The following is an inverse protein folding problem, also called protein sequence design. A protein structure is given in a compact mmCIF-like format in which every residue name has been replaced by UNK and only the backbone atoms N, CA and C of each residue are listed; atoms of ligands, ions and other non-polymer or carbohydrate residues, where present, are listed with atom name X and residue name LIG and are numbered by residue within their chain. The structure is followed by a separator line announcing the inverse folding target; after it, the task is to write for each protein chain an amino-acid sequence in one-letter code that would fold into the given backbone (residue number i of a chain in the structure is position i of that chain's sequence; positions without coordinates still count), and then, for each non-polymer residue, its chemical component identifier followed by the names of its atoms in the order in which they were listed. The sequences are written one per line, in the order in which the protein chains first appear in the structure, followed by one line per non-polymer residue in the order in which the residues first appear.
data_IF_883615880822
#
_entry.id   IF_883615880822
#
_cell.length_a   1.000
_cell.length_b   1.000
_cell.length_c   1.000
_cell.angle_alpha   90.00
_cell.angle_beta   90.00
_cell.angle_gamma   90.00
#
_symmetry.space_group_name_H-M   'P 1'
#
loop_
_entity.id
_entity.type
_entity.pdbx_description
1 polymer ?
#
# COMPACT_ATOMS: atom_id res chain seq x y z
N UNK A 1 -28.60 20.04 -6.89
CA UNK A 1 -28.06 19.19 -6.11
C UNK A 1 -27.09 19.66 -4.41
N UNK A 2 -27.57 19.45 -3.64
CA UNK A 2 -27.44 20.37 -2.45
C UNK A 2 -25.92 19.22 -2.13
N UNK A 3 -25.23 20.20 -1.37
CA UNK A 3 -23.57 19.82 -0.39
C UNK A 3 -23.51 20.03 0.49
N UNK A 4 -23.23 18.93 1.22
CA UNK A 4 -23.56 18.52 2.47
C UNK A 4 -21.93 18.19 2.80
N UNK A 5 -21.39 18.93 4.35
CA UNK A 5 -20.01 18.58 4.40
C UNK A 5 -19.99 17.45 5.64
N UNK A 6 -19.46 16.62 6.08
CA UNK A 6 -19.31 15.67 6.98
C UNK A 6 -20.30 16.19 8.21
N UNK A 7 -20.12 16.84 8.92
CA UNK A 7 -21.11 17.70 10.24
C UNK A 7 -22.16 17.95 9.69
N UNK A 8 -22.49 18.29 8.51
CA UNK A 8 -23.72 18.29 8.16
C UNK A 8 -24.77 16.73 7.82
N UNK A 9 -23.99 16.29 7.24
CA UNK A 9 -24.40 14.45 6.98
C UNK A 9 -24.97 14.11 8.31
N UNK A 10 -24.04 14.36 8.93
CA UNK A 10 -24.16 13.73 10.49
C UNK A 10 -25.10 14.11 11.06
N UNK A 11 -25.42 15.75 11.19
CA UNK A 11 -26.71 16.46 11.96
C UNK A 11 -27.67 15.71 10.95
N UNK A 12 -27.77 15.28 9.80
CA UNK A 12 -28.69 15.47 8.88
C UNK A 12 -29.11 13.85 8.79
N UNK A 13 -28.52 12.89 9.23
CA UNK A 13 -28.34 11.57 9.67
C UNK A 13 -29.46 11.35 11.26
N UNK A 14 -28.51 12.05 12.01
CA UNK A 14 -29.01 12.46 13.31
C UNK A 14 -30.67 12.78 13.56
N UNK A 15 -31.12 13.45 12.66
CA UNK A 15 -32.61 13.95 12.20
C UNK A 15 -33.31 13.08 11.64
N UNK A 16 -33.37 11.82 11.10
CA UNK A 16 -33.97 11.24 9.90
C UNK A 16 -33.92 12.08 8.30
N UNK A 17 -33.10 13.09 8.98
CA UNK A 17 -33.77 13.57 7.14
C UNK A 17 -33.16 12.73 5.91
N UNK A 18 -31.81 11.81 6.15
CA UNK A 18 -31.37 10.69 4.91
C UNK A 18 -32.35 9.59 4.62
N UNK A 19 -32.91 9.53 3.62
CA UNK A 19 -33.59 8.47 3.06
C UNK A 19 -32.42 7.67 2.62
N UNK A 20 -31.59 7.37 2.12
CA UNK A 20 -30.76 6.66 1.62
C UNK A 20 -29.35 7.16 1.30
N UNK A 21 -28.22 6.19 1.29
CA UNK A 21 -27.16 6.71 1.12
C UNK A 21 -26.47 5.70 0.25
N UNK A 22 -26.01 5.81 -1.19
CA UNK A 22 -25.32 5.72 -2.06
C UNK A 22 -23.66 5.73 -2.44
N UNK A 23 -22.90 5.02 -2.59
CA UNK A 23 -21.40 5.15 -3.67
C UNK A 23 -21.76 4.97 -4.84
N UNK A 24 -21.25 6.19 -5.76
CA UNK A 24 -21.21 6.39 -6.75
C UNK A 24 -19.81 6.46 -7.57
N UNK A 25 -19.10 5.26 -8.27
CA UNK A 25 -18.37 5.66 -8.88
C UNK A 25 -17.76 7.07 -9.57
N UNK A 26 -16.71 7.31 -9.53
CA UNK A 26 -16.22 8.72 -10.57
C UNK A 26 -14.94 8.33 -10.60
N UNK A 27 -14.82 7.47 -11.51
CA UNK A 27 -13.34 6.95 -12.28
C UNK A 27 -13.25 5.89 -11.58
N UNK A 28 -11.89 5.86 -11.20
CA UNK A 28 -11.34 5.06 -10.15
C UNK A 28 -12.03 5.12 -9.12
N UNK A 29 -12.37 6.50 -8.51
CA UNK A 29 -12.41 6.73 -7.14
C UNK A 29 -14.36 6.51 -6.75
N UNK A 30 -14.10 6.67 -5.83
CA UNK A 30 -15.74 7.04 -5.36
C UNK A 30 -16.49 8.32 -4.83
N UNK A 31 -17.53 8.50 -4.33
CA UNK A 31 -17.97 9.76 -4.02
C UNK A 31 -19.31 9.16 -3.52
N UNK A 32 -19.97 9.90 -2.79
CA UNK A 32 -20.70 9.36 -1.65
C UNK A 32 -22.11 10.27 -1.92
N UNK A 33 -23.34 10.02 -2.52
CA UNK A 33 -24.78 10.50 -3.10
C UNK A 33 -25.61 10.50 -1.97
N UNK A 34 -26.02 11.20 -1.53
CA UNK A 34 -27.51 10.66 -0.20
C UNK A 34 -28.86 11.33 -1.14
N UNK A 35 -29.58 10.84 -0.84
CA UNK A 35 -31.06 11.03 -1.47
C UNK A 35 -31.58 11.51 0.62
N UNK A 36 -32.00 12.62 0.06
CA UNK A 36 -33.01 13.34 0.99
C UNK A 36 -33.95 13.64 0.97
N UNK A 37 -35.27 13.61 1.73
CA UNK A 37 -36.44 14.62 1.86
C UNK A 37 -36.58 15.47 0.96
N UNK A 38 -35.57 16.50 0.79
CA UNK A 38 -35.42 17.76 -0.16
C UNK A 38 -35.02 17.47 -1.65
N UNK A 39 -34.08 16.52 -1.56
CA UNK A 39 -33.54 16.65 -3.00
C UNK A 39 -32.02 15.42 -3.00
N UNK A 40 -31.84 15.39 -3.38
CA UNK A 40 -29.98 14.32 -3.70
C UNK A 40 -29.04 15.34 -3.34
N UNK A 41 -28.34 14.95 -2.66
CA UNK A 41 -26.78 15.84 -2.10
C UNK A 41 -25.95 14.83 -2.52
N UNK A 42 -24.73 15.74 -2.42
CA UNK A 42 -23.25 15.12 -2.44
C UNK A 42 -21.97 15.42 -1.04
N UNK A 43 -21.46 14.62 -0.62
CA UNK A 43 -20.83 14.41 0.77
C UNK A 43 -19.72 15.09 -0.40
N UNK A 44 -19.28 16.36 0.19
CA UNK A 44 -18.17 17.79 0.24
C UNK A 44 -17.09 17.32 1.50
N UNK A 45 -16.19 18.00 0.77
CA UNK A 45 -15.04 18.48 1.68
C UNK A 45 -15.50 19.36 2.80
N UNK A 46 -14.75 20.02 3.57
CA UNK A 46 -15.19 20.44 5.06
C UNK A 46 -14.91 21.80 4.25
N UNK A 47 -13.97 22.27 3.59
CA UNK A 47 -13.68 23.66 2.98
C UNK A 47 -13.72 24.07 1.59
N UNK A 48 -14.31 23.04 1.09
CA UNK A 48 -14.41 23.44 -0.15
C UNK A 48 -15.74 23.03 -0.98
N UNK A 49 -16.60 23.25 -2.01
CA UNK A 49 -17.61 22.70 -2.46
C UNK A 49 -17.22 21.48 -3.51
N UNK A 50 -16.25 21.14 -3.74
CA UNK A 50 -15.83 19.80 -4.26
C UNK A 50 -16.65 18.52 -3.40
N UNK A 51 -16.66 17.58 -4.46
CA UNK A 51 -16.91 16.40 -3.70
C UNK A 51 -15.86 15.40 -3.01
N UNK A 52 -15.81 15.21 -1.80
CA UNK A 52 -15.30 13.97 -1.39
C UNK A 52 -14.85 12.93 -2.44
N UNK A 53 -13.68 12.35 -2.64
CA UNK A 53 -13.40 11.35 -3.42
C UNK A 53 -12.68 10.12 -2.48
N UNK A 54 -13.17 9.19 -2.47
CA UNK A 54 -12.61 8.12 -2.11
C UNK A 54 -12.14 7.20 -2.69
N UNK A 55 -10.37 6.95 -2.32
CA UNK A 55 -10.22 6.24 -3.49
C UNK A 55 -10.11 4.70 -3.24
N UNK A 56 -11.06 4.37 -2.35
CA UNK A 56 -11.52 2.81 -1.81
C UNK A 56 -12.52 2.55 -1.80
N UNK A 57 -13.57 1.73 -1.75
CA UNK A 57 -14.54 1.48 -1.13
C UNK A 57 -14.60 1.25 0.18
N UNK A 58 -13.24 0.96 0.76
CA UNK A 58 -13.29 0.39 2.02
C UNK A 58 -12.51 1.63 2.55
N UNK A 59 -12.52 2.44 2.59
CA UNK A 59 -12.14 4.16 3.01
C UNK A 59 -13.34 4.72 3.37
N UNK A 60 -14.07 4.45 2.21
CA UNK A 60 -15.68 4.78 2.28
C UNK A 60 -16.70 4.57 3.54
N UNK A 61 -16.42 2.90 3.23
CA UNK A 61 -17.07 2.25 4.57
C UNK A 61 -16.75 2.56 5.47
N UNK A 62 -15.48 2.68 6.22
CA UNK A 62 -15.00 2.89 7.54
C UNK A 62 -15.51 4.64 7.82
N UNK A 63 -15.69 5.23 6.91
CA UNK A 63 -16.06 6.45 7.00
C UNK A 63 -17.59 6.46 7.79
N UNK A 64 -18.59 5.79 6.16
CA UNK A 64 -20.10 5.72 6.47
C UNK A 64 -20.18 4.73 8.00
N UNK A 65 -19.62 4.02 8.56
CA UNK A 65 -20.18 3.35 9.62
C UNK A 65 -19.69 3.75 10.76
N UNK A 66 -18.53 5.10 10.65
CA UNK A 66 -18.37 5.83 11.72
C UNK A 66 -18.85 7.32 12.07
N UNK A 67 -20.17 7.19 11.24
CA UNK A 67 -21.11 8.07 10.59
C UNK A 67 -22.43 7.45 11.10
N UNK A 68 -22.89 6.11 11.78
CA UNK A 68 -23.54 5.57 12.06
C UNK A 68 -24.59 4.95 10.79
N UNK A 69 -24.29 4.82 9.97
CA UNK A 69 -24.86 4.55 8.63
C UNK A 69 -25.14 3.00 8.48
N UNK A 70 -26.08 2.33 8.69
CA UNK A 70 -26.09 0.63 8.44
C UNK A 70 -26.62 0.01 7.36
N UNK A 71 -26.80 1.22 6.04
CA UNK A 71 -27.39 0.58 5.22
C UNK A 71 -26.94 1.52 3.90
N UNK A 72 -25.83 1.19 2.64
CA UNK A 72 -25.55 1.89 1.61
C UNK A 72 -26.04 0.97 0.44
N UNK A 73 -25.93 1.99 -1.03
CA UNK A 73 -26.01 1.07 -1.54
C UNK A 73 -25.25 1.27 -2.80
N UNK A 74 -24.56 0.45 -3.49
CA UNK A 74 -23.35 0.85 -4.71
C UNK A 74 -24.43 1.05 -6.00
N UNK A 75 -24.18 2.44 -6.66
CA UNK A 75 -24.60 2.35 -7.81
C UNK A 75 -24.23 2.90 -8.94
N UNK A 76 -24.28 2.53 -10.13
CA UNK A 76 -23.46 2.93 -11.51
C UNK A 76 -22.20 2.08 -11.32
N UNK A 77 -22.03 1.22 -10.98
CA UNK A 77 -21.05 0.16 -10.73
C UNK A 77 -20.41 0.17 -12.06
N UNK A 78 -21.54 0.00 -13.21
CA UNK A 78 -20.49 -0.19 -14.81
C UNK A 78 -20.00 0.84 -15.16
N UNK A 79 -20.13 2.07 -14.17
CA UNK A 79 -19.19 3.17 -14.51
C UNK A 79 -18.30 3.70 -13.57
N UNK A 80 -17.71 2.14 -13.13
CA UNK A 80 -16.45 2.36 -12.56
C UNK A 80 -14.95 1.76 -13.43
N UNK A 81 -14.23 2.72 -13.27
CA UNK A 81 -12.64 2.44 -13.87
C UNK A 81 -11.58 2.16 -13.02
N UNK A 82 -11.29 0.70 -12.75
CA UNK A 82 -10.29 0.34 -11.37
C UNK A 82 -8.87 0.84 -11.86
N UNK A 83 -8.09 1.73 -12.16
CA UNK A 83 -7.19 1.89 -12.33
C UNK A 83 -6.04 1.33 -12.11
N UNK A 84 -5.61 0.65 -12.96
CA UNK A 84 -4.78 -0.48 -13.25
C UNK A 84 -2.81 -0.11 -12.58
N UNK A 85 -2.37 1.60 -12.83
CA UNK A 85 -1.64 2.27 -12.24
C UNK A 85 -1.85 1.95 -10.66
N UNK A 86 -2.89 1.92 -10.14
CA UNK A 86 -2.77 2.06 -8.77
C UNK A 86 -2.33 0.61 -7.97
N UNK A 87 -2.21 -0.60 -8.68
CA UNK A 87 -2.10 -1.85 -8.61
C UNK A 87 0.08 -1.94 -8.71
N UNK A 88 0.31 -1.24 -9.74
CA UNK A 88 1.89 -0.63 -9.83
C UNK A 88 2.08 -0.27 -8.77
N UNK A 89 1.84 1.07 -8.46
CA UNK A 89 2.18 1.59 -7.25
C UNK A 89 1.95 1.32 -5.89
N UNK A 90 1.15 0.34 -5.91
CA UNK A 90 1.35 -0.99 -4.32
C UNK A 90 2.06 -1.79 -4.53
N UNK A 91 2.49 -2.23 -5.39
CA UNK A 91 4.13 -2.95 -5.78
C UNK A 91 5.05 -1.69 -4.83
N UNK A 92 5.84 -2.08 -3.77
CA UNK A 92 7.02 -1.34 -3.85
C UNK A 92 8.14 -1.92 -4.50
N UNK A 93 8.74 -1.02 -5.22
CA UNK A 93 9.54 -1.78 -6.18
C UNK A 93 10.86 -2.56 -5.62
N UNK A 94 10.93 -1.17 -4.25
CA UNK A 94 12.61 -1.86 -3.42
C UNK A 94 11.66 -3.08 -2.98
N UNK A 95 10.76 -3.41 -2.66
CA UNK A 95 10.84 -5.07 -2.09
C UNK A 95 10.73 -5.91 -3.08
N UNK A 96 10.34 -5.72 -4.16
CA UNK A 96 10.65 -6.71 -5.07
C UNK A 96 11.91 -6.99 -5.48
N UNK A 97 12.48 -5.55 -5.60
CA UNK A 97 14.20 -5.99 -6.12
C UNK A 97 15.08 -6.76 -4.38
N UNK A 98 14.36 -6.10 -3.57
CA UNK A 98 15.09 -6.82 -2.13
C UNK A 98 15.20 -8.45 -2.26
N UNK A 99 13.50 -8.89 -2.68
CA UNK A 99 13.75 -9.87 -2.62
C UNK A 99 14.00 -11.03 -3.63
N UNK A 100 14.14 -10.35 -4.91
CA UNK A 100 15.05 -10.99 -6.09
C UNK A 100 16.45 -10.81 -5.50
N UNK A 101 17.31 -9.82 -4.98
CA UNK A 101 18.44 -9.88 -4.45
C UNK A 101 19.06 -10.77 -3.27
N UNK A 102 17.88 -11.09 -2.76
CA UNK A 102 17.84 -12.33 -1.55
C UNK A 102 17.87 -13.75 -2.22
N UNK A 103 16.85 -13.94 -3.01
CA UNK A 103 16.85 -15.20 -3.88
C UNK A 103 18.45 -15.48 -4.43
N UNK A 104 18.61 -13.99 -5.45
CA UNK A 104 19.76 -14.55 -5.95
C UNK A 104 21.23 -14.57 -5.27
N UNK A 105 20.98 -13.93 -4.03
CA UNK A 105 22.15 -14.31 -2.62
C UNK A 105 22.85 -15.69 -2.63
N UNK A 106 21.39 -16.04 -1.87
CA UNK A 106 20.60 -17.57 -1.23
C UNK A 106 21.47 -18.43 -2.47
N UNK A 107 21.65 -18.56 -3.75
CA UNK A 107 21.64 -19.06 -4.64
C UNK A 107 23.13 -19.10 -4.82
N UNK A 108 23.71 -18.06 -4.71
CA UNK A 108 25.35 -17.69 -4.89
C UNK A 108 26.18 -18.60 -3.75
N UNK A 109 25.24 -18.58 -2.24
CA UNK A 109 25.81 -19.20 -1.25
C UNK A 109 25.76 -20.26 -1.35
N UNK A 110 24.80 -21.33 -1.69
CA UNK A 110 24.41 -22.79 -2.27
C UNK A 110 25.83 -23.07 -3.49
N UNK A 111 25.65 -22.29 -4.64
CA UNK A 111 26.60 -22.82 -5.33
C UNK A 111 27.88 -22.85 -4.66
N UNK A 112 28.29 -21.64 -3.96
CA UNK A 112 29.62 -21.43 -3.22
C UNK A 112 29.89 -23.02 -2.20
N UNK A 113 28.89 -23.30 -1.31
CA UNK A 113 28.74 -24.32 -0.33
C UNK A 113 29.05 -25.55 -1.51
N UNK A 114 28.08 -26.28 -2.17
CA UNK A 114 28.44 -26.88 -3.21
C UNK A 114 30.05 -27.35 -3.60
N UNK A 115 30.56 -26.28 -4.15
CA UNK A 115 31.69 -25.99 -4.95
C UNK A 115 32.79 -26.80 -4.08
N UNK A 116 32.56 -26.01 -2.54
CA UNK A 116 33.42 -26.11 -1.35
C UNK A 116 33.14 -27.42 -0.71
N UNK A 117 32.55 -28.43 -0.63
CA UNK A 117 31.88 -29.60 -0.72
C UNK A 117 32.83 -30.57 -1.59
N UNK A 118 32.71 -30.30 -3.08
CA UNK A 118 33.39 -30.88 -3.77
C UNK A 118 35.36 -30.58 -4.10
N UNK A 119 35.49 -29.55 -3.25
CA UNK A 119 36.76 -29.56 -3.24
C UNK A 119 37.56 -30.77 -2.74
N UNK A 120 38.93 -31.24 -3.47
CA UNK A 120 39.11 -32.12 -2.96
C UNK A 120 40.94 -31.67 -1.97
N UNK A 121 40.37 -30.45 -1.79
CA UNK A 121 41.86 -29.95 -0.90
C UNK A 121 41.12 -30.01 0.42
N UNK A 122 42.42 -30.19 1.32
CA UNK A 122 42.39 -30.94 2.91
C UNK A 122 41.81 -29.40 3.27
N UNK A 123 40.90 -29.32 4.38
CA UNK A 123 40.08 -28.58 5.34
C UNK A 123 41.10 -28.00 5.79
N UNK A 124 41.41 -26.42 5.76
CA UNK A 124 42.20 -25.32 6.14
C UNK A 124 41.92 -25.55 7.97
N UNK A 125 43.32 -25.57 8.45
CA UNK A 125 43.21 -25.56 10.14
C UNK A 125 42.72 -23.65 10.62
N UNK A 126 41.96 -23.79 12.01
CA UNK A 126 41.49 -22.64 12.43
C UNK A 126 43.04 -21.77 11.98
N UNK A 127 44.13 -22.35 12.53
CA UNK A 127 45.40 -21.37 12.84
C UNK A 127 45.71 -21.02 11.45
N UNK A 128 45.92 -21.41 10.30
CA UNK A 128 45.77 -21.11 8.82
C UNK A 128 44.62 -20.35 8.96
N UNK A 129 43.58 -20.39 9.04
CA UNK A 129 42.35 -19.46 8.77
C UNK A 129 42.74 -18.10 9.20
N UNK A 130 43.26 -17.97 10.60
CA UNK A 130 43.06 -16.81 11.18
C UNK A 130 44.47 -16.02 10.58
N UNK A 131 45.64 -16.77 9.94
CA UNK A 131 46.69 -16.09 9.32
C UNK A 131 46.71 -15.55 8.00
N UNK A 132 45.30 -16.31 7.38
CA UNK A 132 44.99 -15.86 5.79
C UNK A 132 43.99 -14.50 6.01
N UNK A 133 43.55 -14.54 7.27
CA UNK A 133 42.37 -13.54 7.73
C UNK A 133 43.09 -12.42 8.21
N UNK A 134 44.28 -12.51 8.76
CA UNK A 134 44.72 -11.69 9.30
C UNK A 134 45.96 -10.98 7.85
N UNK A 135 46.46 -11.84 6.92
CA UNK A 135 47.13 -11.07 5.95
C UNK A 135 46.22 -10.40 5.38
N UNK A 136 45.25 -10.31 4.79
CA UNK A 136 43.75 -9.65 4.08
C UNK A 136 43.78 -8.75 4.37
N UNK A 137 43.25 -8.83 6.06
CA UNK A 137 43.00 -7.68 6.86
C UNK A 137 44.20 -6.23 6.56
N UNK A 138 45.26 -6.82 6.86
CA UNK A 138 46.68 -6.14 6.67
C UNK A 138 46.35 -5.81 5.75
N UNK A 139 46.43 -6.35 4.41
CA UNK A 139 46.40 -5.43 2.91
C UNK A 139 45.35 -4.89 2.81
N UNK A 140 44.03 -4.72 3.25
CA UNK A 140 43.11 -3.95 3.25
C UNK A 140 43.64 -2.62 3.72
N UNK A 141 44.02 -2.73 4.87
CA UNK A 141 44.28 -1.57 5.78
C UNK A 141 45.41 -0.46 5.06
N UNK A 142 46.67 -1.54 4.45
CA UNK A 142 47.68 -0.81 3.40
C UNK A 142 46.93 -0.03 2.24
N UNK A 143 46.17 -0.52 1.44
CA UNK A 143 45.11 -0.06 0.50
C UNK A 143 44.57 1.47 0.96
N UNK A 144 44.11 1.28 2.22
CA UNK A 144 42.94 2.74 2.89
C UNK A 144 43.98 3.43 3.60
N UNK A 145 45.40 3.54 3.61
CA UNK A 145 46.18 4.70 3.97
C UNK A 145 46.03 5.77 3.04
N UNK A 146 46.21 6.81 3.41
CA UNK A 146 46.40 7.71 2.20
C UNK A 146 48.49 7.65 2.18
#
# INVERSE_FOLDING_TARGET
MLNLTQTQFQAALAHGAIESVALVPKGSRFCVKLVTRTGEALLVQARSAVPRLFGTTDSALKLLHKMGVQRIVLDHLDQWQPEQAVLQKRSRPDRAQALTRAAEYDRWVAAKVEASRDDPRPDVSHEEWQAVRAAKLAQQQALHQP
#
